data_IF_443422191703
#
_entry.id   IF_443422191703
#
_cell.length_a   1.000
_cell.length_b   1.000
_cell.length_c   1.000
_cell.angle_alpha   90.00
_cell.angle_beta   90.00
_cell.angle_gamma   90.00
#
_symmetry.space_group_name_H-M   'P 1'
#
loop_
_entity.id
_entity.type
_entity.pdbx_description
1 polymer ?
#
# COMPACT_ATOMS: atom_id res chain seq x y z
N UNK A 1 -7.64 -16.61 0.93
CA UNK A 1 -6.95 -15.81 0.06
C UNK A 1 -7.67 -14.18 0.25
N UNK A 2 -6.95 -12.98 -0.03
CA UNK A 2 -7.30 -11.49 0.75
C UNK A 2 -8.05 -10.98 -0.67
N UNK A 3 -8.78 -10.01 0.33
CA UNK A 3 -9.82 -9.72 -1.04
C UNK A 3 -10.26 -8.25 -0.85
N UNK A 4 -9.93 -7.53 -1.92
CA UNK A 4 -10.89 -6.10 -1.94
C UNK A 4 -12.84 -6.25 -1.45
N UNK A 5 -12.54 -4.74 -1.72
CA UNK A 5 -14.16 -4.12 -1.01
C UNK A 5 -15.57 -5.20 -2.05
N UNK A 6 -14.84 -5.31 -3.19
CA UNK A 6 -15.96 -6.30 -4.14
C UNK A 6 -16.19 -7.66 -3.80
N UNK A 7 -14.81 -8.34 -3.12
CA UNK A 7 -14.85 -9.84 -2.74
C UNK A 7 -13.89 -9.88 -4.32
N UNK A 8 -13.44 -9.95 -5.09
CA UNK A 8 -12.29 -10.33 -5.94
C UNK A 8 -10.82 -10.27 -5.24
N UNK A 9 -10.37 -11.32 -5.55
CA UNK A 9 -8.87 -11.38 -4.72
C UNK A 9 -7.96 -10.85 -5.37
N UNK A 10 -7.14 -9.51 -4.14
CA UNK A 10 -6.19 -8.78 -4.37
C UNK A 10 -5.16 -9.47 -4.76
N UNK A 11 -4.85 -8.64 -6.31
CA UNK A 11 -4.09 -9.37 -7.56
C UNK A 11 -3.00 -7.92 -8.26
N UNK A 12 -1.91 -7.88 -8.08
CA UNK A 12 -1.39 -6.48 -9.26
C UNK A 12 -2.21 -6.72 -10.01
N UNK A 13 -1.97 -8.27 -10.84
CA UNK A 13 -2.65 -8.06 -12.09
C UNK A 13 -4.08 -7.68 -12.67
N UNK A 14 -4.47 -7.25 -11.15
CA UNK A 14 -5.98 -6.61 -11.89
C UNK A 14 -6.00 -5.11 -11.40
N UNK A 15 -4.49 -4.45 -11.80
CA UNK A 15 -4.70 -2.80 -11.76
C UNK A 15 -4.41 -2.45 -10.53
N UNK A 16 -4.98 -1.41 -10.23
CA UNK A 16 -4.78 -0.24 -9.27
C UNK A 16 -5.56 -0.61 -7.82
N UNK A 17 -5.11 -0.84 -6.81
CA UNK A 17 -5.83 -0.38 -5.56
C UNK A 17 -5.70 0.91 -4.78
N UNK A 18 -6.43 1.23 -4.00
CA UNK A 18 -6.45 2.58 -3.26
C UNK A 18 -6.89 2.53 -1.99
N UNK A 19 -6.30 2.68 -0.61
CA UNK A 19 -6.64 2.88 0.13
C UNK A 19 -6.41 4.26 0.77
N UNK A 20 -7.38 4.99 1.39
CA UNK A 20 -7.62 5.63 2.18
C UNK A 20 -7.76 5.85 3.48
N UNK A 21 -7.22 5.94 4.60
CA UNK A 21 -7.46 5.99 6.07
C UNK A 21 -6.70 7.01 6.92
N UNK A 22 -7.70 7.45 8.50
CA UNK A 22 -7.03 7.99 8.95
C UNK A 22 -6.09 7.33 9.88
N UNK A 23 -4.67 8.23 10.11
CA UNK A 23 -3.69 8.01 11.21
C UNK A 23 -4.01 6.50 11.92
N UNK A 24 -3.33 5.33 12.50
CA UNK A 24 -4.22 4.83 13.79
C UNK A 24 -3.43 5.45 14.78
N UNK A 25 -4.60 5.29 16.08
CA UNK A 25 -4.43 6.36 17.49
C UNK A 25 -2.91 5.06 17.90
N UNK A 26 -1.43 5.21 17.47
CA UNK A 26 -0.41 4.54 17.92
C UNK A 26 0.45 5.46 19.18
N UNK A 27 1.17 5.11 20.15
CA UNK A 27 2.15 5.90 20.64
C UNK A 27 3.70 6.06 20.01
N UNK A 28 3.90 5.46 19.18
CA UNK A 28 5.10 5.03 18.53
C UNK A 28 4.83 5.14 17.09
N UNK A 29 4.82 4.09 16.05
CA UNK A 29 5.17 3.92 14.58
C UNK A 29 3.79 3.01 13.81
N UNK A 30 3.72 3.34 13.19
CA UNK A 30 2.72 2.30 12.18
C UNK A 30 3.41 2.42 10.71
N UNK A 31 3.01 1.01 10.21
CA UNK A 31 3.33 1.28 8.68
C UNK A 31 2.39 -0.08 8.12
N UNK A 32 2.40 0.43 6.96
CA UNK A 32 2.20 -0.49 5.70
C UNK A 32 3.29 -0.66 4.79
N UNK A 33 3.09 -2.62 5.13
CA UNK A 33 3.97 -3.44 4.09
C UNK A 33 3.30 -4.31 2.60
N UNK A 34 3.64 -4.42 1.59
CA UNK A 34 2.53 -4.98 0.68
C UNK A 34 3.35 -6.51 0.87
N UNK A 35 2.51 -7.53 0.36
CA UNK A 35 3.87 -9.13 0.36
C UNK A 35 2.98 -9.83 -0.98
N UNK A 36 3.79 -10.59 -1.54
CA UNK A 36 3.51 -11.65 -2.67
C UNK A 36 3.15 -12.93 -2.20
N UNK A 37 1.73 -13.11 -1.81
CA UNK A 37 1.36 -14.41 -1.08
C UNK A 37 1.68 -15.74 -2.82
N UNK A 38 1.53 -15.34 -3.91
CA UNK A 38 2.37 -16.38 -4.74
C UNK A 38 3.70 -16.73 -4.60
N UNK A 39 4.22 -15.75 -4.39
CA UNK A 39 5.95 -15.56 -4.10
C UNK A 39 6.42 -16.36 -2.67
N UNK A 40 4.95 -17.47 -1.66
CA UNK A 40 5.47 -17.67 -0.25
C UNK A 40 5.70 -16.44 0.77
N UNK A 41 4.69 -15.21 0.35
CA UNK A 41 4.94 -14.51 1.62
C UNK A 41 6.28 -13.44 1.52
N UNK A 42 7.08 -13.47 0.75
CA UNK A 42 8.16 -12.29 0.58
C UNK A 42 7.59 -10.90 0.18
N UNK A 43 8.73 -10.18 0.04
CA UNK A 43 8.62 -8.50 -0.69
C UNK A 43 8.42 -8.89 -1.86
N UNK A 44 7.63 -8.02 -2.95
CA UNK A 44 7.68 -8.37 -4.33
C UNK A 44 8.35 -7.07 -4.65
N UNK A 45 9.71 -7.59 -5.30
CA UNK A 45 10.25 -6.63 -5.67
C UNK A 45 10.09 -5.96 -6.99
N UNK A 46 10.15 -4.60 -6.81
CA UNK A 46 9.62 -3.37 -7.62
C UNK A 46 11.27 -2.11 -8.15
N UNK A 47 10.77 -1.26 -9.17
CA UNK A 47 11.76 -0.50 -9.88
C UNK A 47 11.97 0.82 -8.56
N UNK A 48 11.50 0.93 -7.60
CA UNK A 48 11.90 2.05 -6.55
C UNK A 48 12.48 0.97 -5.06
N UNK A 49 13.01 -0.60 -5.49
CA UNK A 49 13.24 -1.15 -3.53
C UNK A 49 12.64 -0.69 -2.60
N UNK A 50 11.32 0.25 -2.83
CA UNK A 50 10.55 0.60 -2.02
C UNK A 50 9.34 -0.51 -1.24
N UNK A 51 9.03 -1.19 -0.12
CA UNK A 51 8.42 -1.82 0.74
C UNK A 51 7.70 -1.92 1.52
N UNK A 52 7.86 -0.11 2.34
CA UNK A 52 6.77 0.24 3.18
C UNK A 52 6.89 1.36 3.33
N UNK A 53 5.47 2.12 3.44
CA UNK A 53 5.41 3.44 3.94
C UNK A 53 4.88 3.65 5.37
N UNK A 54 5.28 4.70 5.99
CA UNK A 54 5.13 4.91 7.70
C UNK A 54 4.65 5.81 7.87
N UNK A 55 4.67 6.06 9.35
CA UNK A 55 4.35 7.36 9.75
C UNK A 55 5.40 8.67 9.57
N UNK A 56 6.53 8.79 8.87
CA UNK A 56 7.42 9.35 8.88
C UNK A 56 7.98 9.54 7.48
N UNK A 57 7.17 9.03 6.26
CA UNK A 57 7.68 8.70 5.09
C UNK A 57 5.91 9.02 4.14
N UNK A 58 4.94 8.93 4.86
CA UNK A 58 3.38 9.05 4.00
C UNK A 58 3.65 10.66 3.98
N UNK A 59 2.85 10.93 2.62
CA UNK A 59 2.23 12.04 2.71
C UNK A 59 1.28 12.22 3.31
N UNK A 60 0.55 13.38 3.74
CA UNK A 60 -0.76 13.13 4.93
C UNK A 60 -1.60 14.79 3.81
N UNK A 61 -2.50 13.98 3.29
CA UNK A 61 -3.35 14.78 2.64
C UNK A 61 -3.96 16.31 3.73
N UNK A 62 -4.43 17.27 3.04
CA UNK A 62 -4.91 18.45 3.79
C UNK A 62 -5.74 18.01 5.09
N UNK A 63 -6.79 16.82 5.12
CA UNK A 63 -7.54 16.78 6.07
C UNK A 63 -7.18 15.47 6.91
N UNK A 64 -5.80 15.46 7.09
CA UNK A 64 -4.59 14.39 8.16
C UNK A 64 -5.28 13.10 7.63
N UNK A 65 -5.50 12.77 6.99
CA UNK A 65 -6.11 11.27 6.09
C UNK A 65 -4.51 11.02 5.28
N UNK A 66 -4.27 9.87 4.89
CA UNK A 66 -3.20 8.96 4.37
C UNK A 66 -4.14 8.65 2.82
N UNK A 67 -3.21 8.98 1.84
CA UNK A 67 -3.68 7.33 0.68
C UNK A 67 -3.01 7.29 0.04
N UNK A 68 -3.08 5.25 0.30
CA UNK A 68 -1.86 4.44 -0.18
C UNK A 68 -2.30 4.20 -0.86
N UNK A 69 -1.60 4.33 -2.73
CA UNK A 69 -1.66 3.61 -3.90
C UNK A 69 -0.72 2.28 -4.14
N UNK A 70 -1.56 1.37 -4.74
CA UNK A 70 -0.68 0.08 -4.94
C UNK A 70 -0.77 -0.12 -6.45
N UNK A 71 0.41 -0.07 -6.76
CA UNK A 71 0.43 -0.47 -8.32
C UNK A 71 1.56 -1.04 -8.78
N UNK A 72 1.57 -1.56 -9.48
CA UNK A 72 3.14 -2.49 -10.27
C UNK A 72 3.72 -1.88 -11.05
N UNK A 73 3.29 -0.47 -11.50
CA UNK A 73 4.28 0.51 -12.05
C UNK A 73 3.97 2.15 -11.27
N UNK A 74 4.61 3.02 -11.22
CA UNK A 74 4.24 4.40 -10.83
C UNK A 74 5.00 5.07 -12.23
N UNK A 75 3.76 5.98 -12.36
CA UNK A 75 4.64 6.79 -13.99
C UNK A 75 4.84 8.31 -13.07
N UNK A 76 5.31 9.38 -13.73
CA UNK A 76 5.85 10.33 -13.23
C UNK A 76 5.30 11.78 -12.20
N UNK A 77 3.97 11.19 -12.39
CA UNK A 77 3.14 12.24 -11.73
C UNK A 77 2.18 10.98 -10.59
N UNK A 78 2.47 9.58 -10.24
CA UNK A 78 2.09 9.30 -8.98
C UNK A 78 2.88 9.73 -7.73
#
# INVERSE_FOLDING_TARGET
>A
MFKDIKGNTLSGANGSYVITTSEPDVNAFWSITAYDTKRGGFLHPNEHDRYHINNTSAAKNSDGTVTFTFKTKCNKND
#
